data_IF_214116391411
#
_entry.id   IF_214116391411
#
_cell.length_a   1.000
_cell.length_b   1.000
_cell.length_c   1.000
_cell.angle_alpha   90.00
_cell.angle_beta   90.00
_cell.angle_gamma   90.00
#
_symmetry.space_group_name_H-M   'P 1'
#
loop_
_entity.id
_entity.type
_entity.pdbx_description
1 polymer ?
#
# COMPACT_ATOMS: atom_id res chain seq x y z
N UNK A 1 -4.17 19.92 14.92
CA UNK A 1 -3.83 20.29 14.06
C UNK A 1 -4.73 19.47 13.42
N UNK A 2 -5.67 19.52 12.47
CA UNK A 2 -6.58 18.87 12.15
C UNK A 2 -6.24 18.36 10.30
N UNK A 3 -4.76 18.17 10.18
CA UNK A 3 -4.33 17.86 8.87
C UNK A 3 -5.19 16.22 8.18
N UNK A 4 -6.04 16.75 7.76
CA UNK A 4 -6.74 15.33 7.00
C UNK A 4 -5.70 14.88 6.18
N UNK A 5 -4.67 15.26 5.36
CA UNK A 5 -3.84 14.87 4.19
C UNK A 5 -2.24 15.20 4.76
N UNK A 6 -1.35 14.73 4.11
CA UNK A 6 -0.23 14.99 4.47
C UNK A 6 0.93 14.62 3.56
N UNK A 7 1.91 15.72 3.10
CA UNK A 7 2.12 14.92 1.59
C UNK A 7 4.16 14.96 2.34
N UNK A 8 4.96 14.03 1.91
CA UNK A 8 5.88 13.71 2.12
C UNK A 8 6.74 13.19 1.30
N UNK A 9 6.38 13.34 -0.13
CA UNK A 9 6.75 12.78 -1.31
C UNK A 9 7.99 13.39 -1.31
N UNK A 10 8.82 12.41 -2.48
CA UNK A 10 10.12 13.44 -2.82
C UNK A 10 11.03 13.36 -1.80
N UNK A 11 11.44 12.71 -0.90
CA UNK A 11 12.00 13.19 0.13
C UNK A 11 12.93 11.46 0.65
N UNK A 12 13.71 11.49 1.03
CA UNK A 12 15.19 10.44 1.35
C UNK A 12 14.49 9.07 2.17
N UNK A 13 13.47 8.77 2.62
CA UNK A 13 13.05 8.39 3.45
C UNK A 13 13.07 6.86 3.50
N UNK A 14 13.67 5.88 4.66
CA UNK A 14 14.11 4.62 4.08
C UNK A 14 13.31 3.46 4.92
N UNK A 15 12.59 3.62 6.23
CA UNK A 15 12.24 3.22 6.99
C UNK A 15 10.81 3.46 7.75
N UNK A 16 10.92 4.73 8.33
CA UNK A 16 10.07 5.52 9.63
C UNK A 16 9.58 6.69 9.36
N UNK A 17 8.29 6.78 9.05
CA UNK A 17 7.91 7.95 9.57
C UNK A 17 7.08 8.66 11.00
N UNK A 18 7.90 8.86 11.55
CA UNK A 18 8.36 8.96 13.23
C UNK A 18 6.97 9.84 13.43
N UNK A 19 6.36 9.67 14.29
CA UNK A 19 5.33 10.97 15.43
C UNK A 19 4.29 11.49 14.73
N UNK A 20 4.06 10.44 13.26
CA UNK A 20 2.45 10.64 12.73
C UNK A 20 1.38 9.90 13.14
N UNK A 21 1.57 9.36 14.25
CA UNK A 21 0.84 8.25 15.77
C UNK A 21 -0.02 9.51 15.96
N UNK A 22 -0.15 10.63 16.23
CA UNK A 22 -0.35 11.89 17.14
C UNK A 22 -1.03 12.54 15.85
N UNK A 23 -1.33 12.17 14.40
CA UNK A 23 -2.05 12.98 13.32
C UNK A 23 -3.00 12.35 13.59
N UNK A 24 -4.12 11.89 14.88
CA UNK A 24 -5.22 11.45 14.55
C UNK A 24 -6.36 11.37 13.54
N UNK A 25 -6.30 12.78 12.62
CA UNK A 25 -7.28 13.24 12.07
C UNK A 25 -6.48 13.11 10.46
N UNK A 26 -5.46 12.10 10.37
CA UNK A 26 -5.23 11.99 9.10
C UNK A 26 -5.60 10.79 8.36
N UNK A 27 -5.78 11.05 7.17
CA UNK A 27 -6.70 10.02 6.12
C UNK A 27 -6.14 10.19 4.69
N UNK A 28 -5.03 11.12 4.62
CA UNK A 28 -4.43 10.64 2.87
C UNK A 28 -2.59 11.17 3.39
N UNK A 29 -1.89 10.42 3.37
CA UNK A 29 -0.75 9.65 3.47
C UNK A 29 0.17 9.66 1.95
N UNK A 30 0.93 10.80 1.21
CA UNK A 30 1.53 10.73 0.06
C UNK A 30 3.16 10.48 0.95
N UNK A 31 3.09 9.41 0.63
CA UNK A 31 5.24 9.09 0.96
C UNK A 31 5.94 8.41 -0.74
N UNK A 32 5.25 8.81 -1.40
CA UNK A 32 5.81 8.49 -3.31
C UNK A 32 7.00 9.14 -3.42
N UNK A 33 8.27 8.48 -4.28
CA UNK A 33 9.46 8.91 -4.55
C UNK A 33 9.80 8.91 -3.15
N UNK A 34 9.85 8.33 -2.69
CA UNK A 34 11.53 7.83 -1.06
C UNK A 34 12.19 6.32 -1.52
N UNK A 35 12.66 6.16 -0.61
CA UNK A 35 13.56 4.90 -0.01
C UNK A 35 13.17 4.03 0.40
N UNK A 36 11.89 3.86 0.56
CA UNK A 36 11.06 3.20 1.98
C UNK A 36 11.23 1.57 1.07
N UNK A 37 12.31 0.62 2.04
CA UNK A 37 11.97 -0.93 1.79
C UNK A 37 11.15 -2.01 2.75
N UNK A 38 10.97 -1.47 4.06
CA UNK A 38 9.95 -1.93 4.52
C UNK A 38 8.60 -0.75 5.67
N UNK A 39 7.72 -1.64 5.79
CA UNK A 39 6.68 -0.78 6.22
C UNK A 39 6.46 -1.19 7.38
N UNK A 40 6.89 -2.28 7.86
CA UNK A 40 6.53 -3.03 9.15
C UNK A 40 5.94 -2.53 10.36
N UNK A 41 6.16 -1.20 10.56
CA UNK A 41 5.83 -0.29 11.94
C UNK A 41 4.39 0.55 11.19
N UNK A 42 4.02 0.57 9.86
CA UNK A 42 2.94 1.44 9.60
C UNK A 42 1.76 1.46 10.48
N UNK A 43 0.91 -0.13 10.33
CA UNK A 43 -0.36 0.29 11.60
C UNK A 43 -0.27 0.96 12.53
N UNK A 44 1.04 1.17 13.07
CA UNK A 44 1.49 1.03 15.05
C UNK A 44 1.27 3.10 14.60
N UNK A 45 1.91 3.52 13.56
CA UNK A 45 2.05 4.98 13.45
C UNK A 45 0.78 5.64 12.40
N UNK A 46 0.03 4.87 11.73
CA UNK A 46 -1.22 5.60 10.65
C UNK A 46 -2.30 4.79 10.39
N UNK A 47 -3.01 3.99 11.64
CA UNK A 47 -3.67 2.99 11.07
C UNK A 47 -4.80 3.78 10.84
N UNK A 48 -5.48 5.44 10.67
CA UNK A 48 -6.72 5.55 10.11
C UNK A 48 -6.55 6.21 8.62
N UNK A 49 -5.21 6.08 8.30
CA UNK A 49 -5.36 6.20 6.76
C UNK A 49 -6.33 5.18 5.98
N UNK A 50 -7.19 6.07 4.94
CA UNK A 50 -8.01 5.64 3.69
C UNK A 50 -7.67 5.65 2.82
N UNK A 51 -6.36 6.81 2.36
CA UNK A 51 -5.42 6.43 0.86
C UNK A 51 -4.01 6.80 1.38
N UNK A 52 -3.14 5.67 0.82
CA UNK A 52 -1.97 5.67 1.18
C UNK A 52 -1.02 5.83 -0.04
N UNK A 53 -0.17 6.73 -0.25
CA UNK A 53 0.61 6.71 -1.72
C UNK A 53 1.82 6.18 -1.68
N UNK A 54 2.41 4.77 -1.74
CA UNK A 54 3.96 4.16 -1.52
C UNK A 54 4.70 3.83 -3.09
N UNK A 55 4.26 4.69 -3.89
CA UNK A 55 4.76 4.53 -5.58
C UNK A 55 6.28 5.22 -5.04
N UNK A 56 7.15 4.65 -6.23
CA UNK A 56 8.38 5.22 -6.43
C UNK A 56 9.40 4.89 -5.17
N UNK A 57 9.03 3.87 -4.37
CA UNK A 57 9.75 3.02 -3.15
C UNK A 57 10.47 1.99 -3.72
N UNK A 58 11.31 1.43 -2.21
CA UNK A 58 12.03 0.13 -2.69
C UNK A 58 11.19 -1.19 -1.59
N UNK A 59 10.47 -1.28 -1.74
CA UNK A 59 9.42 -2.01 -1.17
C UNK A 59 9.35 -3.33 -1.61
N UNK A 60 9.70 -4.15 -0.82
CA UNK A 60 9.41 -5.39 -0.87
C UNK A 60 8.56 -6.87 -0.56
N UNK A 61 7.80 -6.12 0.45
CA UNK A 61 6.52 -6.79 1.17
C UNK A 61 5.78 -5.80 2.04
N UNK A 62 4.21 -6.11 2.01
CA UNK A 62 3.21 -5.20 2.84
C UNK A 62 2.89 -5.71 3.93
N UNK A 63 3.62 -6.49 4.67
CA UNK A 63 3.27 -7.22 6.10
C UNK A 63 2.87 -6.22 7.07
N UNK A 64 3.77 -5.19 7.38
CA UNK A 64 3.32 -4.13 7.85
C UNK A 64 2.36 -3.17 7.27
N UNK A 65 1.53 -3.61 6.34
CA UNK A 65 0.30 -2.62 6.29
C UNK A 65 -0.96 -3.56 6.74
N UNK A 66 -0.75 -4.84 6.84
CA UNK A 66 -2.18 -5.65 7.18
C UNK A 66 -2.89 -5.22 8.50
N UNK A 67 -3.03 -4.30 9.13
CA UNK A 67 -4.22 -4.01 9.90
C UNK A 67 -4.10 -2.50 9.69
N UNK A 68 -4.05 -1.91 8.65
CA UNK A 68 -4.79 -0.61 7.81
C UNK A 68 -5.88 -0.88 7.58
N UNK A 69 -7.27 -0.97 8.58
CA UNK A 69 -8.24 -1.50 8.29
C UNK A 69 -9.31 -0.39 7.62
N UNK A 70 -8.89 0.68 7.97
CA UNK A 70 -9.32 1.43 7.14
C UNK A 70 -9.08 1.65 5.67
N UNK A 71 -7.85 1.41 5.00
CA UNK A 71 -7.54 1.70 3.82
C UNK A 71 -8.48 1.32 3.22
N UNK A 72 -8.52 2.46 1.77
CA UNK A 72 -9.61 2.05 1.01
C UNK A 72 -8.68 2.20 -0.26
N UNK A 73 -7.84 3.04 -0.69
CA UNK A 73 -6.58 3.58 -1.74
C UNK A 73 -5.34 3.01 -1.50
N UNK A 74 -4.88 2.23 -1.88
CA UNK A 74 -3.12 1.53 -2.03
C UNK A 74 -2.26 1.46 -3.15
N UNK A 75 -1.41 2.80 -3.64
CA UNK A 75 -0.58 2.59 -4.89
C UNK A 75 0.96 2.65 -4.34
N UNK A 76 1.09 1.27 -4.59
CA UNK A 76 2.46 0.69 -5.19
C UNK A 76 3.35 0.23 -6.04
N UNK A 77 2.66 1.15 -7.20
CA UNK A 77 3.10 1.33 -8.32
C UNK A 77 5.14 1.20 -8.04
N UNK A 78 5.71 1.18 -9.20
CA UNK A 78 6.55 1.28 -9.08
C UNK A 78 7.66 0.89 -7.82
N UNK A 79 7.64 -0.47 -7.08
CA UNK A 79 8.31 -0.82 -6.06
C UNK A 79 8.67 -2.13 -6.13
N UNK A 80 9.54 -3.05 -5.23
CA UNK A 80 10.23 -4.25 -5.55
C UNK A 80 9.33 -5.46 -4.95
N UNK A 81 8.69 -5.56 -5.31
CA UNK A 81 7.18 -6.93 -4.84
C UNK A 81 7.69 -7.97 -5.79
N UNK A 82 7.95 -9.04 -5.18
CA UNK A 82 8.28 -9.66 -6.45
C UNK A 82 7.36 -10.98 -6.36
N UNK A 83 6.47 -11.41 -5.73
CA UNK A 83 5.81 -12.62 -5.82
C UNK A 83 4.60 -11.68 -5.00
N UNK A 84 3.60 -13.05 -5.26
CA UNK A 84 1.71 -13.15 -4.44
C UNK A 84 2.29 -13.10 -3.52
N UNK A 85 3.44 -13.66 -2.78
CA UNK A 85 2.98 -13.49 -1.32
C UNK A 85 3.65 -12.36 -0.60
N UNK A 86 4.22 -11.32 -1.38
CA UNK A 86 4.68 -9.91 -0.78
C UNK A 86 3.79 -8.97 -0.85
N UNK A 87 2.59 -9.41 -1.40
CA UNK A 87 0.91 -8.69 -1.20
C UNK A 87 0.10 -9.58 0.27
N UNK A 88 0.17 -10.84 0.38
CA UNK A 88 -0.49 -11.36 0.84
C UNK A 88 -1.47 -11.15 2.31
N UNK A 89 -1.00 -10.02 2.80
CA UNK A 89 -1.11 -9.71 4.33
C UNK A 89 -2.06 -8.36 3.72
N UNK A 90 -2.48 -8.14 2.08
CA UNK A 90 -3.37 -7.36 1.59
C UNK A 90 -4.44 -7.57 1.83
N UNK A 91 -4.74 -9.20 1.73
CA UNK A 91 -6.11 -9.66 1.94
C UNK A 91 -7.13 -9.67 3.03
N UNK A 92 -5.88 -9.07 4.50
CA UNK A 92 -6.99 -9.42 5.55
C UNK A 92 -7.65 -7.79 5.34
N UNK A 93 -7.28 -6.69 4.72
CA UNK A 93 -8.18 -5.18 4.56
C UNK A 93 -8.94 -5.28 4.36
N UNK A 94 -10.17 -5.03 5.01
CA UNK A 94 -11.69 -4.98 4.85
C UNK A 94 -12.55 -3.93 4.19
N UNK A 95 -11.75 -2.90 3.89
CA UNK A 95 -11.83 -1.07 3.22
C UNK A 95 -10.96 -1.58 2.00
N UNK A 96 -10.60 -1.75 1.28
CA UNK A 96 -9.25 -2.09 0.81
C UNK A 96 -10.42 -2.10 -1.27
N UNK A 97 -10.45 -1.54 -1.96
CA UNK A 97 -11.10 -1.20 -2.64
C UNK A 97 -9.89 -0.95 -4.29
N UNK A 98 -8.81 0.31 -4.02
CA UNK A 98 -8.36 0.42 -4.96
C UNK A 98 -6.96 -0.02 -4.58
N UNK A 99 -6.07 -0.99 -5.38
CA UNK A 99 -5.04 -1.61 -5.29
C UNK A 99 -3.95 -1.33 -6.89
N UNK A 100 -2.93 -0.34 -7.00
CA UNK A 100 -2.25 -0.23 -7.87
C UNK A 100 -0.94 -0.56 -7.71
N UNK A 101 -0.46 -2.10 -8.58
CA UNK A 101 0.79 -2.79 -8.73
C UNK A 101 1.55 -2.69 -9.82
N UNK A 102 1.54 -1.94 -10.78
CA UNK A 102 2.01 -0.99 -12.27
C UNK A 102 3.93 -1.11 -11.73
N UNK A 103 4.84 -1.78 -12.71
CA UNK A 103 5.86 -1.64 -12.77
C UNK A 103 6.60 -2.68 -11.43
N UNK A 104 6.02 -3.63 -10.55
CA UNK A 104 6.78 -4.66 -9.87
C UNK A 104 7.39 -5.64 -10.65
N UNK A 105 7.76 -6.54 -9.77
CA UNK A 105 8.92 -7.86 -10.73
C UNK A 105 7.31 -8.96 -10.37
N UNK A 106 6.93 -8.67 -9.43
CA UNK A 106 5.28 -9.76 -9.59
C UNK A 106 4.43 -9.70 -10.67
N UNK A 107 4.12 -8.29 -11.34
CA UNK A 107 3.39 -8.39 -12.36
C UNK A 107 4.00 -8.66 -13.89
N UNK A 108 5.06 -9.57 -13.43
CA UNK A 108 5.87 -10.61 -15.02
C UNK A 108 5.37 -11.89 -14.63
N UNK A 109 4.90 -12.01 -13.71
CA UNK A 109 4.70 -13.64 -12.94
C UNK A 109 3.19 -14.14 -13.93
N UNK A 110 2.95 -15.28 -14.62
CA UNK A 110 2.08 -16.04 -15.38
C UNK A 110 0.74 -15.82 -14.22
N UNK A 111 -0.45 -15.26 -15.10
CA UNK A 111 -1.32 -15.39 -14.92
C UNK A 111 -1.05 -13.98 -13.49
N UNK A 112 -0.27 -13.38 -12.92
CA UNK A 112 -0.27 -12.56 -11.87
C UNK A 112 -1.92 -11.98 -11.28
N UNK A 113 -2.50 -11.14 -12.49
CA UNK A 113 -3.88 -10.67 -12.07
C UNK A 113 -4.69 -11.65 -11.14
N UNK A 114 -4.93 -13.25 -11.75
CA UNK A 114 -5.60 -14.22 -11.67
C UNK A 114 -5.04 -14.48 -9.88
N UNK A 115 -3.96 -14.24 -9.61
CA UNK A 115 -2.75 -14.78 -8.58
C UNK A 115 -3.07 -13.34 -7.40
N UNK A 116 -3.20 -12.42 -7.66
CA UNK A 116 -3.68 -10.92 -6.83
C UNK A 116 -4.93 -11.04 -6.61
N UNK A 117 -5.94 -11.63 -7.32
CA UNK A 117 -7.35 -11.64 -7.13
C UNK A 117 -7.52 -12.73 -6.20
N UNK A 118 -6.66 -14.09 -6.23
CA UNK A 118 -7.12 -14.91 -5.46
C UNK A 118 -6.11 -14.47 -4.09
N UNK A 119 -5.72 -13.36 -3.32
CA UNK A 119 -5.41 -12.58 -2.04
C UNK A 119 -6.78 -12.57 -1.40
N UNK A 120 -7.51 -11.55 -2.51
CA UNK A 120 -9.14 -11.44 -1.46
C UNK A 120 -9.75 -12.51 -1.56
N UNK A 121 -10.19 -13.62 -1.87
CA UNK A 121 -11.25 -14.31 -1.62
C UNK A 121 -11.66 -14.08 -2.26
N UNK A 122 -13.42 -14.13 -1.32
CA UNK A 122 -14.69 -13.28 -1.93
C UNK A 122 -14.96 -12.09 -2.06
N UNK A 123 -13.87 -11.85 -1.65
CA UNK A 123 -13.98 -9.88 -1.65
C UNK A 123 -12.71 -9.50 -3.11
N UNK A 124 -12.77 -10.82 -3.99
CA UNK A 124 -12.16 -9.58 -5.13
C UNK A 124 -12.68 -9.15 -5.87
N UNK A 125 -14.15 -9.31 -5.99
CA UNK A 125 -14.81 -8.05 -6.56
C UNK A 125 -15.18 -6.37 -5.87
N UNK A 126 -14.55 -6.71 -4.95
CA UNK A 126 -14.83 -5.17 -4.14
C UNK A 126 -13.36 -4.56 -4.48
N UNK A 127 -12.35 -5.37 -4.72
CA UNK A 127 -11.09 -4.60 -5.33
C UNK A 127 -11.00 -4.32 -7.12
N UNK A 128 -11.52 -3.43 -6.81
CA UNK A 128 -12.27 -2.45 -8.72
C UNK A 128 -10.95 -2.33 -9.15
N UNK A 129 -9.73 -2.26 -9.00
CA UNK A 129 -8.73 -1.54 -10.00
C UNK A 129 -7.63 -2.46 -10.60
N UNK A 130 -7.76 -3.68 -10.92
CA UNK A 130 -7.33 -4.87 -11.39
C UNK A 130 -6.60 -3.86 -12.81
N UNK A 131 -5.45 -3.04 -12.62
CA UNK A 131 -4.51 -3.16 -13.67
C UNK A 131 -4.78 -2.13 -14.89
N UNK A 132 -5.02 -1.07 -14.50
CA UNK A 132 -5.28 -0.22 -15.38
C UNK A 132 -4.32 -0.43 -16.85
N UNK A 133 -5.24 -0.32 -17.62
CA UNK A 133 -5.07 -0.33 -19.61
C UNK A 133 -5.75 -2.08 -19.62
N UNK A 134 -6.65 -1.64 -20.40
CA UNK A 134 -6.49 -2.19 -21.74
C UNK A 134 -6.01 -1.67 -22.81
#
# INVERSE_FOLDING_TARGET
CKAESLDLSFNLLETTVEYLQHLHFLQNLNLSNNRLQDVADFYQRVGNIRSLDLSYNEIISTEGLSRLYSLITLNLNNNKLDSVKSIESLGSLPCLENLLLKNNPLTRIVDYRIRVFAVFRDRAKDVRKYISSF
#
